data_IF_146759357660
#
_entry.id   IF_146759357660
#
_cell.length_a   1.000
_cell.length_b   1.000
_cell.length_c   1.000
_cell.angle_alpha   90.00
_cell.angle_beta   90.00
_cell.angle_gamma   90.00
#
_symmetry.space_group_name_H-M   'P 1'
#
loop_
_entity.id
_entity.type
_entity.pdbx_description
1 polymer ?
#
# COMPACT_ATOMS: atom_id res chain seq x y z
N UNK A 1 26.64 11.63 26.90
CA UNK A 1 26.49 10.24 26.75
C UNK A 1 25.71 8.88 25.91
N UNK A 2 26.46 8.39 25.99
CA UNK A 2 26.44 7.31 24.50
C UNK A 2 24.91 6.79 25.02
N UNK A 3 23.80 6.68 24.82
CA UNK A 3 22.34 6.49 24.58
C UNK A 3 22.86 5.37 23.56
N UNK A 4 22.94 4.04 24.17
CA UNK A 4 22.93 2.68 23.31
C UNK A 4 21.50 2.65 23.89
N UNK A 5 20.78 3.08 21.99
CA UNK A 5 19.28 2.45 22.16
C UNK A 5 19.69 0.81 22.51
N UNK A 6 18.89 0.52 23.69
CA UNK A 6 18.50 -0.96 23.22
C UNK A 6 18.24 -1.79 22.00
N UNK A 7 18.97 -2.66 21.38
CA UNK A 7 18.76 -3.43 20.52
C UNK A 7 17.10 -4.53 20.57
N UNK A 8 16.26 -3.56 20.05
CA UNK A 8 15.31 -4.48 20.45
C UNK A 8 15.28 -5.99 19.44
N UNK A 9 14.64 -6.73 20.62
CA UNK A 9 14.43 -8.60 19.89
C UNK A 9 12.89 -8.76 19.97
N UNK A 10 12.88 -9.03 19.31
CA UNK A 10 11.57 -9.80 18.40
C UNK A 10 11.56 -11.69 18.69
N UNK A 11 10.57 -11.51 19.61
CA UNK A 11 10.66 -13.49 20.19
C UNK A 11 8.95 -13.82 19.01
N UNK A 12 9.29 -14.99 18.39
CA UNK A 12 7.85 -15.56 18.01
C UNK A 12 7.67 -16.91 18.99
N UNK A 13 6.61 -16.96 19.82
CA UNK A 13 6.06 -18.09 20.36
C UNK A 13 4.93 -18.87 19.86
N UNK A 14 5.36 -20.08 19.43
CA UNK A 14 4.32 -20.79 18.35
C UNK A 14 4.46 -22.21 19.56
N UNK A 15 3.24 -22.73 19.78
CA UNK A 15 2.84 -24.07 20.44
C UNK A 15 2.38 -24.75 19.47
N UNK A 16 3.02 -25.88 19.12
CA UNK A 16 2.65 -27.02 18.04
C UNK A 16 2.90 -28.17 19.42
N UNK A 17 1.68 -28.96 19.07
CA UNK A 17 1.11 -29.88 19.51
C UNK A 17 1.43 -29.54 21.30
N UNK A 18 2.25 -30.83 22.00
CA UNK A 18 2.74 -30.05 23.04
C UNK A 18 4.08 -29.66 23.41
N UNK A 19 4.79 -29.15 22.44
CA UNK A 19 5.96 -28.45 22.41
C UNK A 19 5.23 -26.71 22.25
N UNK A 20 6.86 -25.93 22.90
CA UNK A 20 6.56 -24.37 22.15
C UNK A 20 8.09 -24.13 21.92
N UNK A 21 7.81 -23.81 20.67
CA UNK A 21 8.89 -23.40 20.26
C UNK A 21 9.16 -22.11 20.17
N UNK A 22 10.59 -21.23 20.10
CA UNK A 22 10.60 -19.85 21.01
C UNK A 22 11.88 -19.81 19.27
N UNK A 23 11.57 -18.51 18.59
CA UNK A 23 11.99 -18.17 17.47
C UNK A 23 12.31 -16.38 17.86
N UNK A 24 13.84 -16.24 17.83
CA UNK A 24 14.37 -15.24 17.85
C UNK A 24 14.34 -14.28 16.69
N UNK A 25 14.03 -13.41 16.57
CA UNK A 25 14.16 -12.25 15.17
C UNK A 25 14.39 -11.14 15.63
N UNK A 26 15.75 -11.04 14.34
CA UNK A 26 16.44 -9.10 14.25
C UNK A 26 15.33 -8.25 13.94
N UNK A 27 14.43 -8.18 13.36
CA UNK A 27 13.34 -7.01 12.83
C UNK A 27 11.93 -7.99 13.44
N UNK A 28 11.00 -7.27 13.47
CA UNK A 28 9.33 -7.40 13.74
C UNK A 28 9.34 -8.13 12.60
N UNK A 29 8.89 -9.60 13.10
CA UNK A 29 8.36 -10.44 11.91
C UNK A 29 6.34 -10.29 11.76
N UNK A 30 5.85 -9.72 12.46
CA UNK A 30 4.85 -8.93 12.67
C UNK A 30 4.24 -7.91 11.59
N UNK A 31 4.30 -8.63 10.32
CA UNK A 31 3.52 -6.82 9.83
C UNK A 31 2.44 -7.04 9.47
N UNK A 32 1.81 -5.63 9.56
CA UNK A 32 0.35 -4.95 9.01
C UNK A 32 -0.07 -5.61 8.35
N UNK A 33 -1.65 -5.50 7.92
CA UNK A 33 -2.33 -6.20 6.55
C UNK A 33 -1.52 -5.10 5.60
N UNK A 34 -1.18 -3.66 5.83
CA UNK A 34 -0.98 -2.56 5.05
C UNK A 34 0.50 -2.35 4.68
N UNK A 35 1.30 -3.12 5.31
CA UNK A 35 2.65 -2.94 4.68
C UNK A 35 2.65 -4.15 3.56
N UNK A 36 1.86 -5.27 3.77
CA UNK A 36 1.47 -6.24 3.14
C UNK A 36 1.29 -6.15 1.84
N UNK A 37 -0.26 -5.41 1.38
CA UNK A 37 -0.54 -4.89 0.71
C UNK A 37 1.00 -3.44 -0.16
N UNK A 38 1.01 -3.03 0.32
CA UNK A 38 2.55 -2.42 -0.23
C UNK A 38 3.80 -3.13 -0.65
N UNK A 39 3.89 -4.28 -0.11
CA UNK A 39 4.86 -5.62 -0.79
C UNK A 39 4.23 -6.14 -1.92
N UNK A 40 3.34 -6.09 -1.95
CA UNK A 40 2.48 -6.63 -3.35
C UNK A 40 2.74 -6.04 -4.78
N UNK A 41 2.90 -4.60 -4.24
CA UNK A 41 3.28 -3.94 -5.46
C UNK A 41 4.89 -4.21 -6.20
N UNK A 42 5.47 -5.05 -5.40
CA UNK A 42 6.92 -5.06 -5.66
C UNK A 42 6.91 -6.19 -6.99
N UNK A 43 6.16 -7.55 -6.85
CA UNK A 43 5.93 -8.48 -7.48
C UNK A 43 4.83 -7.59 -8.42
N UNK A 44 5.12 -6.82 -9.43
CA UNK A 44 4.31 -6.25 -10.36
C UNK A 44 4.32 -6.86 -11.62
N UNK A 45 5.37 -7.26 -11.82
CA UNK A 45 5.71 -8.00 -12.96
C UNK A 45 5.12 -9.38 -13.21
N UNK A 46 4.65 -10.33 -12.39
CA UNK A 46 3.93 -11.84 -12.03
C UNK A 46 2.36 -11.27 -11.44
N UNK A 47 2.07 -10.64 -11.14
CA UNK A 47 0.75 -9.94 -10.81
C UNK A 47 -0.26 -9.54 -12.41
N UNK A 48 -1.44 -10.26 -11.88
CA UNK A 48 -2.66 -9.36 -13.13
C UNK A 48 -3.01 -8.27 -12.71
N UNK A 49 -3.30 -7.65 -13.63
CA UNK A 49 -3.62 -6.17 -13.95
C UNK A 49 -5.06 -6.29 -13.11
N UNK A 50 -5.54 -6.69 -12.60
CA UNK A 50 -6.99 -6.74 -12.04
C UNK A 50 -6.77 -6.96 -10.69
N UNK A 51 -5.65 -7.51 -9.89
CA UNK A 51 -4.96 -7.88 -8.66
C UNK A 51 -4.52 -6.46 -8.55
N UNK A 52 -3.72 -5.67 -9.28
CA UNK A 52 -2.68 -4.67 -9.28
C UNK A 52 -3.58 -3.92 -8.54
N UNK A 53 -5.07 -3.54 -9.23
CA UNK A 53 -5.75 -2.11 -9.27
C UNK A 53 -6.66 -2.19 -7.85
N UNK A 54 -7.27 -3.79 -7.71
CA UNK A 54 -7.29 -4.13 -6.39
C UNK A 54 -6.42 -3.63 -5.20
N UNK A 55 -5.36 -3.87 -4.92
CA UNK A 55 -3.90 -3.85 -4.25
C UNK A 55 -3.81 -2.53 -4.08
N UNK A 56 -4.08 -1.49 -5.56
CA UNK A 56 -3.94 -0.17 -5.10
C UNK A 56 -5.30 0.41 -4.29
N UNK A 57 -6.40 -0.07 -4.75
CA UNK A 57 -7.25 0.54 -3.72
C UNK A 57 -7.40 0.03 -2.20
N UNK A 58 -6.90 -0.85 -1.98
CA UNK A 58 -6.51 -1.37 -0.68
C UNK A 58 -5.89 -0.70 0.15
N UNK A 59 -4.52 0.02 -0.59
CA UNK A 59 -4.20 0.31 0.24
C UNK A 59 -4.32 2.24 0.07
N UNK A 60 -5.09 2.36 -0.61
CA UNK A 60 -5.74 4.05 -0.72
C UNK A 60 -6.89 3.74 0.70
N UNK A 61 -7.59 2.78 0.76
CA UNK A 61 -8.76 2.49 1.69
C UNK A 61 -8.31 2.74 3.27
N UNK A 62 -6.90 2.25 3.10
CA UNK A 62 -6.38 2.31 4.65
C UNK A 62 -5.50 3.32 5.25
N UNK A 63 -4.95 3.98 3.97
CA UNK A 63 -4.13 5.24 3.68
C UNK A 63 -4.95 6.45 4.22
N UNK A 64 -6.39 6.50 3.61
CA UNK A 64 -7.55 7.45 3.81
C UNK A 64 -8.08 7.40 5.23
N UNK A 65 -8.46 6.21 5.80
CA UNK A 65 -9.02 5.85 7.11
C UNK A 65 -8.15 6.50 8.27
N UNK A 66 -6.06 6.07 7.57
CA UNK A 66 -5.57 6.66 8.54
C UNK A 66 -5.63 8.20 8.44
N UNK A 67 -5.50 8.96 7.63
CA UNK A 67 -5.80 10.30 7.94
C UNK A 67 -7.17 10.88 8.48
N UNK A 68 -8.30 10.10 8.49
CA UNK A 68 -9.11 10.44 9.01
C UNK A 68 -9.90 12.13 8.75
N UNK A 69 -11.11 11.94 8.35
CA UNK A 69 -12.42 12.84 7.83
C UNK A 69 -11.21 13.67 6.64
N UNK A 70 -11.05 13.17 5.62
CA UNK A 70 -10.52 13.53 4.23
C UNK A 70 -11.64 13.92 3.34
N UNK A 71 -11.91 15.32 2.52
CA UNK A 71 -12.14 15.44 1.43
C UNK A 71 -12.17 15.40 0.22
N UNK A 72 -12.82 13.92 0.05
CA UNK A 72 -12.39 13.24 -1.20
C UNK A 72 -12.49 14.19 -2.40
N UNK A 73 -13.78 14.90 -2.33
CA UNK A 73 -13.90 15.98 -3.42
C UNK A 73 -12.94 16.93 -3.47
N UNK A 74 -12.68 17.77 -2.69
CA UNK A 74 -11.29 18.62 -2.50
C UNK A 74 -9.82 18.15 -2.99
N UNK A 75 -9.65 16.76 -2.34
CA UNK A 75 -8.79 16.23 -3.07
C UNK A 75 -8.77 15.59 -4.76
N UNK A 76 -9.79 15.11 -4.92
CA UNK A 76 -9.90 14.95 -6.60
C UNK A 76 -9.82 16.37 -7.44
N UNK A 77 -10.78 17.60 -7.48
CA UNK A 77 -10.28 18.65 -7.71
C UNK A 77 -8.58 19.11 -8.03
N UNK A 78 -7.87 18.74 -7.60
CA UNK A 78 -6.58 18.89 -7.23
C UNK A 78 -5.71 17.91 -8.95
N UNK A 79 -7.03 17.52 -9.68
CA UNK A 79 -6.03 16.21 -10.76
C UNK A 79 -7.07 16.84 -11.73
N UNK A 80 -7.07 16.61 -13.06
CA UNK A 80 -7.32 16.96 -14.12
C UNK A 80 -7.40 15.70 -15.31
N UNK A 81 -8.38 15.75 -16.37
CA UNK A 81 -8.16 14.97 -17.10
C UNK A 81 -8.58 13.58 -16.85
N UNK A 82 -7.55 12.71 -17.56
CA UNK A 82 -7.39 11.19 -17.45
C UNK A 82 -7.16 10.97 -16.01
N UNK A 83 -6.02 11.94 -15.38
CA UNK A 83 -5.73 11.29 -13.95
C UNK A 83 -6.95 11.80 -12.96
N UNK A 84 -7.73 12.35 -13.07
CA UNK A 84 -8.76 12.56 -12.34
C UNK A 84 -9.93 11.30 -12.39
N UNK A 85 -10.41 11.24 -13.57
CA UNK A 85 -10.84 10.13 -13.89
C UNK A 85 -10.41 8.27 -13.29
N UNK A 86 -9.05 8.34 -13.65
CA UNK A 86 -8.15 7.22 -12.57
C UNK A 86 -8.72 7.28 -11.31
N UNK A 87 -8.27 8.70 -10.73
CA UNK A 87 -8.35 8.34 -9.08
C UNK A 87 -9.68 8.57 -8.67
N UNK A 88 -11.18 8.70 -9.33
CA UNK A 88 -12.33 8.67 -9.18
C UNK A 88 -12.47 7.00 -8.99
N UNK A 89 -11.67 6.33 -10.16
CA UNK A 89 -12.23 4.83 -10.12
C UNK A 89 -11.44 4.26 -8.85
N UNK A 90 -10.31 4.66 -8.65
CA UNK A 90 -9.81 3.90 -7.59
C UNK A 90 -10.43 3.86 -6.05
N UNK A 91 -11.06 4.83 -5.92
CA UNK A 91 -11.77 5.76 -4.54
C UNK A 91 -13.22 5.18 -4.34
N UNK A 92 -13.75 4.87 -6.11
CA UNK A 92 -15.57 4.46 -5.96
C UNK A 92 -15.73 3.84 -5.07
N UNK A 93 -15.27 2.80 -4.54
CA UNK A 93 -15.46 1.51 -3.65
C UNK A 93 -15.41 1.93 -2.00
N UNK A 94 -14.30 2.96 -1.59
CA UNK A 94 -14.06 3.47 -0.07
C UNK A 94 -14.98 4.09 0.27
N UNK A 95 -16.06 5.08 -0.66
CA UNK A 95 -17.30 5.78 -0.80
C UNK A 95 -18.73 5.23 -0.43
N UNK A 96 -18.76 3.71 0.16
CA UNK A 96 -19.74 2.53 -0.58
C UNK A 96 -20.67 3.02 0.56
N UNK A 97 -20.95 4.10 0.97
CA UNK A 97 -22.47 4.12 1.79
C UNK A 97 -22.95 5.16 0.70
N UNK A 98 -22.45 5.66 -0.28
CA UNK A 98 -23.00 6.67 -1.75
C UNK A 98 -22.84 6.09 -3.04
N UNK A 99 -24.10 5.52 -3.60
CA UNK A 99 -24.69 5.17 -4.68
C UNK A 99 -23.92 5.67 -5.98
N UNK A 100 -22.17 5.64 -5.91
CA UNK A 100 -22.08 5.62 -7.53
C UNK A 100 -22.16 4.12 -8.07
N UNK A 101 -23.32 4.21 -9.32
CA UNK A 101 -23.46 3.32 -10.07
C UNK A 101 -22.47 2.62 -10.80
N UNK A 102 -22.14 1.13 -10.42
CA UNK A 102 -21.21 0.25 -10.69
C UNK A 102 -21.64 0.25 -12.59
N UNK A 103 -21.49 1.57 -13.01
CA UNK A 103 -21.67 1.27 -14.87
C UNK A 103 -20.47 1.65 -15.25
N UNK A 104 -20.16 0.43 -15.13
CA UNK A 104 -18.82 0.11 -16.54
C UNK A 104 -17.56 0.79 -16.73
N UNK A 105 -17.29 0.44 -14.90
CA UNK A 105 -15.15 0.37 -14.69
C UNK A 105 -14.58 -0.70 -14.93
N UNK A 106 -14.97 -0.74 -16.76
CA UNK A 106 -14.04 -1.78 -17.21
C UNK A 106 -12.92 -1.67 -17.13
N UNK A 107 -11.83 -1.97 -15.91
CA UNK A 107 -10.25 -1.96 -16.23
C UNK A 107 -9.80 -2.72 -17.22
N UNK A 108 -9.23 -1.93 -18.14
CA UNK A 108 -8.54 -2.59 -19.59
C UNK A 108 -7.69 -2.85 -18.64
N UNK A 109 -7.14 -4.01 -19.42
CA UNK A 109 -6.20 -4.88 -18.45
C UNK A 109 -4.81 -4.70 -19.67
N UNK A 110 -4.45 -3.74 -20.00
CA UNK A 110 -3.82 -3.79 -20.51
C UNK A 110 -2.73 -3.37 -20.26
N UNK A 111 -1.15 -3.61 -20.20
CA UNK A 111 0.01 -3.05 -19.13
C UNK A 111 0.19 -1.40 -19.34
N UNK A 112 -0.13 -0.97 -20.49
CA UNK A 112 -0.13 0.63 -20.25
C UNK A 112 -1.07 1.15 -19.33
N UNK A 113 -1.94 0.92 -19.36
CA UNK A 113 -3.05 1.56 -18.53
C UNK A 113 -2.86 1.10 -16.82
N UNK A 114 -1.62 -0.24 -16.38
CA UNK A 114 -1.35 -0.33 -15.15
C UNK A 114 -0.08 0.83 -14.98
N UNK A 115 0.65 1.26 -16.00
CA UNK A 115 1.55 2.36 -15.69
C UNK A 115 0.66 3.51 -14.96
N UNK A 116 -0.03 3.52 -15.66
CA UNK A 116 -1.18 4.53 -15.33
C UNK A 116 -1.69 5.18 -14.08
N UNK A 117 -2.28 4.02 -14.03
CA UNK A 117 -2.58 3.61 -12.31
C UNK A 117 -1.51 3.74 -11.53
N UNK A 118 -0.71 3.01 -11.61
CA UNK A 118 0.34 3.49 -10.52
C UNK A 118 1.28 5.06 -10.49
N UNK A 119 0.92 5.50 -11.28
CA UNK A 119 1.50 7.33 -11.50
C UNK A 119 0.26 7.76 -10.64
N UNK A 120 -0.56 7.57 -10.85
CA UNK A 120 -1.85 8.22 -10.13
C UNK A 120 -1.95 7.74 -8.85
N UNK A 121 -2.01 6.54 -8.28
CA UNK A 121 -1.56 6.07 -7.25
C UNK A 121 -0.88 6.75 -6.45
N UNK A 122 0.48 7.03 -6.91
CA UNK A 122 1.71 7.91 -6.14
C UNK A 122 1.37 9.42 -6.16
N UNK A 123 1.14 9.59 -7.42
CA UNK A 123 0.24 11.41 -7.50
C UNK A 123 -0.65 11.62 -6.35
N UNK A 124 -1.66 10.59 -6.22
CA UNK A 124 -2.73 11.03 -4.74
C UNK A 124 -1.99 11.31 -3.56
N UNK A 125 -0.85 10.24 -3.10
CA UNK A 125 -0.25 10.71 -1.93
C UNK A 125 0.70 11.57 -1.97
N UNK A 126 1.45 11.65 -2.68
CA UNK A 126 2.15 13.20 -3.03
C UNK A 126 1.48 14.41 -2.74
N UNK A 127 0.52 14.36 -3.50
CA UNK A 127 -0.65 16.10 -3.57
C UNK A 127 -1.26 17.09 -2.50
N UNK A 128 -1.85 15.01 -1.54
CA UNK A 128 -2.17 15.05 -0.26
C UNK A 128 -0.90 15.69 0.70
N UNK A 129 0.44 16.08 0.04
CA UNK A 129 1.28 16.17 0.99
C UNK A 129 2.49 14.86 1.66
N UNK A 130 1.81 13.60 1.27
CA UNK A 130 2.51 12.39 2.03
C UNK A 130 3.65 12.45 1.23
N UNK A 131 4.71 12.34 0.52
CA UNK A 131 5.35 11.64 -0.46
C UNK A 131 6.25 10.86 0.19
N UNK A 132 6.95 12.02 1.54
CA UNK A 132 7.45 11.24 2.42
C UNK A 132 7.11 9.66 2.95
N UNK A 133 5.75 9.24 3.11
CA UNK A 133 5.37 8.28 3.49
C UNK A 133 5.36 7.71 2.40
N UNK A 134 5.05 8.27 0.98
CA UNK A 134 5.50 6.91 0.04
C UNK A 134 6.53 6.70 -0.17
N UNK A 135 7.57 7.05 -0.32
CA UNK A 135 8.96 6.80 -0.20
C UNK A 135 9.45 6.07 0.25
N UNK A 136 8.49 6.38 1.92
CA UNK A 136 9.10 5.21 3.04
C UNK A 136 8.92 3.96 2.67
N UNK A 137 7.23 3.75 2.31
CA UNK A 137 6.80 2.63 2.18
C UNK A 137 7.51 1.41 0.97
N UNK A 138 7.54 2.66 0.10
CA UNK A 138 8.23 2.06 -1.38
C UNK A 138 10.08 1.47 -1.21
N UNK A 139 10.69 2.32 -0.47
CA UNK A 139 12.28 2.20 -0.32
C UNK A 139 12.13 1.19 0.88
N UNK A 140 11.74 0.98 1.93
CA UNK A 140 11.70 -0.37 3.20
C UNK A 140 11.90 -1.72 2.30
N UNK A 141 12.12 -1.66 1.18
CA UNK A 141 11.89 -3.14 0.12
C UNK A 141 13.68 -3.56 -0.10
N UNK A 142 13.83 -1.82 -0.68
CA UNK A 142 15.88 -1.67 -1.25
C UNK A 142 16.35 -2.13 -0.05
N UNK A 143 16.42 -1.94 1.09
CA UNK A 143 17.15 -2.54 1.86
C UNK A 143 17.07 -4.19 2.01
N UNK A 144 16.06 -4.58 2.26
CA UNK A 144 15.64 -5.76 2.50
C UNK A 144 16.29 -6.73 1.39
N UNK A 145 16.34 -6.50 -0.05
CA UNK A 145 16.64 -6.99 -1.14
C UNK A 145 18.73 -7.14 -1.55
N UNK A 146 18.70 -6.37 -0.73
CA UNK A 146 20.39 -5.85 -0.30
C UNK A 146 20.87 -7.04 0.46
N UNK A 147 20.10 -7.30 1.83
CA UNK A 147 20.26 -8.03 2.70
C UNK A 147 20.40 -9.95 2.31
N UNK A 148 19.57 -9.59 1.77
CA UNK A 148 19.05 -11.01 1.10
C UNK A 148 20.22 -11.68 -0.04
N UNK A 149 20.74 -10.78 -0.48
CA UNK A 149 22.19 -11.26 -1.59
C UNK A 149 23.36 -11.18 -0.88
N UNK A 150 23.53 -10.46 0.27
CA UNK A 150 25.05 -10.58 1.27
C UNK A 150 25.36 -12.56 2.02
#
# INVERSE_FOLDING_TARGET
GNNKWKEEAYWIIRKLDNNTLIQEHDKNPVKTTYELLWRELDDIEKINTATIFNTLRRILEYYFNILGGLDYEKAISKFEGEEQIIFKSLISWINDGSHFSNDNLVVDSEPENVSKYLKVFQLIIERLGHESHYNMMINNETEIKVNANA
#
